data_IF_907585523521
#
_entry.id   IF_907585523521
#
_cell.length_a   1.000
_cell.length_b   1.000
_cell.length_c   1.000
_cell.angle_alpha   90.00
_cell.angle_beta   90.00
_cell.angle_gamma   90.00
#
_symmetry.space_group_name_H-M   'P 1'
#
loop_
_entity.id
_entity.type
_entity.pdbx_description
1 polymer ?
#
# COMPACT_ATOMS: atom_id res chain seq x y z
N UNK A 1 -23.01 -8.15 -1.15
CA UNK A 1 -20.85 -9.26 -1.20
C UNK A 1 -20.57 -8.27 -0.17
N UNK A 2 -20.06 -9.57 0.50
CA UNK A 2 -18.94 -8.69 1.24
C UNK A 2 -17.84 -7.82 0.96
N UNK A 3 -17.58 -6.89 1.72
CA UNK A 3 -16.21 -5.91 1.31
C UNK A 3 -15.66 -5.31 2.66
N UNK A 4 -13.94 -5.38 2.09
CA UNK A 4 -13.71 -5.44 2.86
C UNK A 4 -12.81 -3.71 2.42
N UNK A 5 -11.83 -2.77 3.89
CA UNK A 5 -11.58 -2.10 3.57
C UNK A 5 -9.83 -2.33 4.15
N UNK A 6 -9.11 -2.55 3.11
CA UNK A 6 -7.77 -2.10 3.07
C UNK A 6 -6.92 -1.31 3.21
N UNK A 7 -6.07 -0.83 4.28
CA UNK A 7 -5.28 0.43 4.25
C UNK A 7 -3.92 0.13 4.27
N UNK A 8 -2.78 0.64 3.23
CA UNK A 8 -1.23 0.45 3.28
C UNK A 8 -1.06 2.04 3.22
N UNK A 9 0.38 1.94 4.19
CA UNK A 9 1.14 2.95 4.29
C UNK A 9 2.60 2.43 4.36
N UNK A 10 3.70 2.97 4.08
CA UNK A 10 4.97 3.19 4.30
C UNK A 10 6.34 4.07 4.43
N UNK A 11 7.02 3.76 5.67
CA UNK A 11 7.70 5.04 5.85
C UNK A 11 9.40 4.27 5.27
N UNK A 12 10.51 5.24 4.86
CA UNK A 12 11.74 4.71 4.43
C UNK A 12 12.66 5.72 5.05
N UNK A 13 13.98 5.41 5.07
CA UNK A 13 15.08 5.63 5.37
C UNK A 13 15.54 5.93 4.36
N UNK A 14 15.85 7.28 3.04
CA UNK A 14 16.23 6.96 2.04
C UNK A 14 17.77 6.87 2.46
N UNK A 15 18.41 7.49 3.31
CA UNK A 15 20.16 6.80 3.82
C UNK A 15 20.57 5.50 3.81
N UNK A 16 19.81 4.57 3.98
CA UNK A 16 20.32 3.27 4.41
C UNK A 16 19.28 2.40 3.57
N UNK A 17 18.50 2.78 2.95
CA UNK A 17 17.34 2.26 1.93
C UNK A 17 16.64 0.85 2.94
N UNK A 18 15.89 1.20 4.44
CA UNK A 18 15.32 0.72 5.55
C UNK A 18 13.74 1.19 5.00
N UNK A 19 13.17 0.34 4.82
CA UNK A 19 11.52 0.91 5.40
C UNK A 19 10.54 0.15 6.05
N UNK A 20 10.22 0.73 6.49
CA UNK A 20 8.77 0.06 7.16
C UNK A 20 7.11 0.05 6.72
N UNK A 21 6.44 -0.73 6.33
CA UNK A 21 5.55 -1.07 5.71
C UNK A 21 4.13 -1.72 6.66
N UNK A 22 3.54 -0.65 6.54
CA UNK A 22 1.85 -0.77 7.81
C UNK A 22 0.85 -1.25 7.10
N UNK A 23 -0.22 -1.75 7.45
CA UNK A 23 -1.40 -2.27 7.09
C UNK A 23 -2.34 -2.87 7.93
N UNK A 24 -3.67 -2.98 7.74
CA UNK A 24 -4.50 -3.33 8.35
C UNK A 24 -5.89 -3.54 7.61
N UNK A 25 -6.78 -4.33 7.90
CA UNK A 25 -7.99 -4.56 7.14
C UNK A 25 -9.35 -4.60 7.78
N UNK A 26 -10.36 -4.10 7.63
CA UNK A 26 -11.49 -4.01 8.40
C UNK A 26 -12.63 -4.15 7.31
N UNK A 27 -13.92 -5.03 8.07
CA UNK A 27 -15.28 -5.30 7.39
C UNK A 27 -15.93 -4.11 7.02
N UNK A 28 -16.41 -3.75 5.88
CA UNK A 28 -17.56 -2.63 5.93
C UNK A 28 -18.19 -2.37 6.74
N UNK A 29 -18.76 -1.69 7.89
CA UNK A 29 -19.74 -1.24 8.58
C UNK A 29 -19.48 -2.04 9.57
N UNK A 30 -18.73 -2.98 9.85
CA UNK A 30 -18.39 -4.26 10.95
C UNK A 30 -16.73 -3.74 11.62
N UNK A 31 -16.69 -2.51 12.13
CA UNK A 31 -15.59 -1.96 13.15
C UNK A 31 -15.51 -0.71 14.01
N UNK A 32 -14.72 -0.57 14.93
CA UNK A 32 -14.15 -0.11 15.62
C UNK A 32 -13.10 0.36 15.40
N UNK A 33 -12.42 1.89 16.04
CA UNK A 33 -11.28 2.21 15.57
C UNK A 33 -10.32 1.98 16.59
N UNK A 34 -10.84 1.94 17.81
CA UNK A 34 -10.31 1.37 19.04
C UNK A 34 -9.77 0.07 18.96
N UNK A 35 -10.15 -1.07 18.61
CA UNK A 35 -10.21 -2.60 18.15
C UNK A 35 -9.32 -2.70 17.14
N UNK A 36 -8.95 -1.72 16.11
CA UNK A 36 -8.03 -1.56 15.03
C UNK A 36 -6.57 -2.30 15.55
N UNK A 37 -6.18 -3.41 15.03
CA UNK A 37 -4.51 -3.57 15.22
C UNK A 37 -3.83 -3.51 13.61
N UNK A 38 -2.72 -2.62 13.93
CA UNK A 38 -2.27 -2.39 12.58
C UNK A 38 -0.66 -3.53 12.74
N UNK A 39 -0.62 -3.91 11.54
CA UNK A 39 0.34 -5.11 11.61
C UNK A 39 1.61 -4.29 10.66
N UNK A 40 2.78 -4.44 11.09
CA UNK A 40 3.78 -3.67 10.22
C UNK A 40 5.25 -5.01 10.40
N UNK A 41 6.03 -4.58 9.05
CA UNK A 41 6.94 -5.06 8.78
C UNK A 41 8.08 -4.52 7.76
N UNK A 42 9.12 -4.83 7.98
CA UNK A 42 10.71 -3.89 7.77
C UNK A 42 10.79 -4.89 6.81
N UNK A 43 11.71 -3.92 5.93
CA UNK A 43 11.09 -3.81 4.49
C UNK A 43 13.57 -3.79 4.29
N UNK A 44 14.19 -4.53 3.87
CA UNK A 44 15.42 -3.77 3.55
C UNK A 44 15.67 -3.75 1.95
N UNK A 45 17.02 -2.50 1.68
CA UNK A 45 16.82 -2.60 0.13
C UNK A 45 15.83 -1.94 -0.75
N UNK A 46 15.20 -0.92 0.26
CA UNK A 46 13.53 -0.65 -0.43
C UNK A 46 13.41 1.07 -0.69
N UNK A 47 12.72 1.42 -1.27
CA UNK A 47 12.69 3.03 -1.85
C UNK A 47 11.06 3.31 -1.53
N UNK A 48 10.87 4.47 -1.11
CA UNK A 48 9.40 4.90 -1.03
C UNK A 48 8.47 4.24 -2.41
N UNK A 49 8.85 4.55 -3.83
CA UNK A 49 7.66 3.63 -4.57
C UNK A 49 7.75 2.52 -3.88
N UNK A 50 9.09 1.80 -4.24
CA UNK A 50 9.18 0.13 -3.81
C UNK A 50 8.55 -0.53 -2.80
N UNK A 51 8.75 0.19 -1.70
CA UNK A 51 8.15 -0.45 -0.18
C UNK A 51 6.45 -0.05 -0.22
N UNK A 52 5.85 1.06 -0.65
CA UNK A 52 4.58 0.91 -1.04
C UNK A 52 3.79 -0.21 -1.78
N UNK A 53 4.45 -0.72 -2.88
CA UNK A 53 4.23 -1.92 -3.48
C UNK A 53 4.62 -2.68 -2.82
N UNK A 54 5.65 -2.63 -2.07
CA UNK A 54 5.48 -4.48 -1.55
C UNK A 54 4.56 -4.79 -0.25
N UNK A 55 4.73 -3.65 0.58
CA UNK A 55 3.70 -3.16 1.67
C UNK A 55 2.37 -3.81 1.06
N UNK A 56 1.59 -3.27 -0.11
CA UNK A 56 0.44 -3.52 -0.75
C UNK A 56 0.27 -5.03 -0.66
N UNK A 57 1.34 -5.73 -1.93
CA UNK A 57 1.31 -6.87 -2.25
C UNK A 57 1.38 -7.89 -0.83
N UNK A 58 2.32 -7.43 -0.21
CA UNK A 58 2.51 -8.01 1.38
C UNK A 58 0.94 -8.44 2.14
N UNK A 59 0.25 -7.71 2.19
CA UNK A 59 -0.86 -7.21 2.68
C UNK A 59 -2.20 -7.62 1.82
N UNK A 60 -2.51 -7.78 0.29
CA UNK A 60 -3.16 -8.47 -0.18
C UNK A 60 -2.95 -10.46 -0.44
N UNK A 61 -1.49 -10.85 0.35
CA UNK A 61 -0.83 -12.06 0.25
C UNK A 61 -1.84 -12.61 1.57
N UNK A 62 -1.99 -11.73 2.38
CA UNK A 62 -2.30 -11.94 4.15
C UNK A 62 -4.09 -12.22 4.42
N UNK A 63 -4.61 -11.24 2.90
CA UNK A 63 -6.29 -10.96 2.91
C UNK A 63 -6.65 -12.08 1.87
N UNK A 64 -5.87 -12.77 1.03
CA UNK A 64 -6.52 -13.77 -0.44
C UNK A 64 -7.28 -14.49 -0.21
N UNK A 65 -7.99 -14.98 0.87
CA UNK A 65 -8.41 -16.08 1.51
C UNK A 65 -9.92 -15.46 1.73
N UNK A 66 -10.50 -14.27 1.26
CA UNK A 66 -11.85 -13.51 1.63
C UNK A 66 -12.78 -13.58 0.16
N UNK A 67 -13.55 -14.43 0.08
CA UNK A 67 -14.42 -13.62 -0.85
C UNK A 67 -15.10 -12.59 -0.69
N UNK A 68 -14.68 -11.62 -1.04
CA UNK A 68 -15.33 -10.34 -1.09
C UNK A 68 -14.55 -9.24 -1.99
N UNK A 69 -15.17 -8.27 -2.09
CA UNK A 69 -14.38 -7.07 -2.66
C UNK A 69 -13.44 -6.40 -1.61
N UNK A 70 -12.00 -6.29 -2.54
CA UNK A 70 -11.17 -5.50 -1.49
C UNK A 70 -11.28 -3.93 -1.79
N UNK A 71 -11.19 -3.11 -1.12
CA UNK A 71 -11.29 -1.81 -1.03
C UNK A 71 -9.89 -1.14 -0.88
N UNK A 72 -8.87 -0.92 -1.82
CA UNK A 72 -7.38 -0.36 -1.47
C UNK A 72 -7.38 1.78 -0.78
N UNK A 73 -7.25 1.86 0.01
CA UNK A 73 -7.06 3.00 0.53
C UNK A 73 -5.39 3.49 1.04
N UNK A 74 -4.77 4.24 0.19
CA UNK A 74 -3.43 4.63 -0.18
C UNK A 74 -3.68 6.16 -0.40
N UNK A 75 -2.46 6.48 0.07
CA UNK A 75 -1.41 7.98 -0.69
C UNK A 75 -0.85 7.97 -1.91
N UNK A 76 -0.32 6.98 -2.10
CA UNK A 76 0.51 6.89 -3.15
C UNK A 76 0.21 6.68 -4.41
N UNK A 77 0.71 8.07 -5.28
CA UNK A 77 0.39 8.08 -6.09
C UNK A 77 0.86 7.19 -7.51
N UNK A 78 1.63 6.46 -7.22
CA UNK A 78 1.80 5.51 -7.79
C UNK A 78 1.14 4.30 -8.21
N UNK A 79 0.81 3.84 -6.83
CA UNK A 79 -0.92 2.86 -7.14
C UNK A 79 -1.53 3.07 -7.06
N UNK A 80 -2.10 4.26 -7.32
CA UNK A 80 -3.13 4.74 -7.91
C UNK A 80 -2.96 5.02 -9.17
N UNK A 81 -1.89 5.00 -9.98
CA UNK A 81 -1.65 5.37 -11.35
C UNK A 81 -1.43 4.32 -11.96
N UNK A 82 -1.52 2.95 -11.06
CA UNK A 82 -0.69 1.78 -12.26
C UNK A 82 -1.67 0.98 -13.32
N UNK A 83 -3.17 0.93 -12.25
CA UNK A 83 -4.39 0.62 -13.00
C UNK A 83 -4.34 1.24 -14.63
N UNK A 84 -4.71 2.42 -14.58
CA UNK A 84 -4.44 2.85 -15.88
C UNK A 84 -3.02 2.93 -17.04
N UNK A 85 -1.78 2.75 -16.52
CA UNK A 85 -0.65 2.15 -16.84
C UNK A 85 -0.68 0.58 -17.77
N UNK A 86 -0.87 0.00 -16.80
CA UNK A 86 -1.54 -1.54 -17.19
C UNK A 86 -1.01 -1.92 -19.10
N UNK A 87 -2.02 -1.14 -19.72
CA UNK A 87 -2.06 -1.84 -20.99
C UNK A 87 -0.63 -1.51 -21.50
N UNK A 88 0.33 0.04 -21.71
CA UNK A 88 1.07 0.36 -22.11
C UNK A 88 2.67 -0.30 -21.09
N UNK A 89 2.21 -0.48 -20.08
CA UNK A 89 3.50 -0.82 -19.14
C UNK A 89 3.79 -2.44 -20.05
N UNK A 90 2.66 -3.43 -20.10
CA UNK A 90 2.36 -4.98 -20.44
C UNK A 90 3.24 -4.67 -22.07
N UNK A 91 2.68 -3.61 -23.23
CA UNK A 91 2.92 -3.62 -24.31
C UNK A 91 4.02 -3.39 -24.72
N UNK A 92 4.80 -2.66 -23.52
CA UNK A 92 5.98 -1.99 -23.70
C UNK A 92 7.25 -2.94 -22.93
N UNK A 93 6.63 -4.54 -22.53
CA UNK A 93 7.19 -5.25 -21.95
C UNK A 93 8.07 -4.87 -20.79
N UNK A 94 7.56 -3.42 -20.31
CA UNK A 94 7.95 -2.69 -18.97
C UNK A 94 9.34 -2.00 -19.44
N UNK A 95 9.18 -1.65 -20.41
CA UNK A 95 10.27 -0.39 -20.50
C UNK A 95 10.35 0.72 -20.64
N UNK A 96 10.91 1.22 -20.61
CA UNK A 96 10.51 3.15 -20.76
C UNK A 96 10.84 3.63 -22.02
N UNK A 97 10.61 4.70 -22.46
CA UNK A 97 10.73 5.55 -23.95
C UNK A 97 12.16 5.33 -24.31
N UNK A 98 13.55 5.37 -23.71
CA UNK A 98 14.85 4.63 -23.55
C UNK A 98 14.93 4.00 -24.08
N UNK A 99 14.16 3.10 -23.84
CA UNK A 99 14.46 1.41 -23.45
C UNK A 99 15.12 0.94 -22.34
N UNK A 100 15.34 0.73 -21.61
CA UNK A 100 15.54 0.95 -20.16
C UNK A 100 14.62 0.11 -18.97
N UNK A 101 14.63 -1.07 -18.69
CA UNK A 101 14.40 -1.75 -18.14
C UNK A 101 13.65 -1.32 -16.60
N UNK A 102 12.33 -0.75 -16.70
CA UNK A 102 11.79 0.12 -14.96
C UNK A 102 12.33 -0.71 -14.08
N UNK A 103 13.04 0.05 -13.22
CA UNK A 103 13.79 -0.72 -11.93
C UNK A 103 12.63 -2.31 -10.91
N UNK A 104 11.28 -1.74 -10.98
CA UNK A 104 10.16 -2.03 -10.08
C UNK A 104 9.17 -3.07 -11.18
N UNK A 105 9.80 -3.77 -12.01
CA UNK A 105 8.85 -4.49 -13.27
C UNK A 105 8.21 -5.76 -12.81
N UNK A 106 9.10 -5.92 -12.07
CA UNK A 106 8.44 -6.90 -11.26
C UNK A 106 7.57 -6.70 -10.47
N UNK A 107 7.64 -6.21 -9.75
CA UNK A 107 6.38 -5.86 -8.28
C UNK A 107 5.18 -5.22 -9.26
N UNK A 108 5.58 -4.41 -10.37
CA UNK A 108 3.68 -4.36 -11.31
C UNK A 108 4.00 -5.45 -12.14
N UNK A 109 4.19 -5.94 -12.55
CA UNK A 109 3.55 -7.57 -12.69
C UNK A 109 3.18 -8.42 -11.68
N UNK A 110 3.88 -8.59 -10.55
CA UNK A 110 3.34 -8.80 -9.43
C UNK A 110 1.38 -8.41 -8.62
N UNK A 111 1.62 -7.11 -9.08
CA UNK A 111 0.51 -6.15 -8.72
C UNK A 111 -0.57 -6.40 -9.47
N UNK A 112 -0.45 -6.73 -11.06
CA UNK A 112 -1.38 -6.90 -11.86
C UNK A 112 -2.00 -8.21 -11.45
N UNK A 113 -1.08 -9.11 -11.79
CA UNK A 113 -1.52 -10.38 -11.38
C UNK A 113 -2.81 -10.22 -9.79
N UNK A 114 -1.97 -9.88 -8.30
CA UNK A 114 -2.57 -10.20 -7.72
C UNK A 114 -4.00 -9.75 -7.63
N UNK A 115 -4.20 -8.22 -8.15
CA UNK A 115 -5.09 -6.95 -8.08
C UNK A 115 -6.17 -7.92 -8.99
N UNK A 116 -5.81 -8.39 -9.77
CA UNK A 116 -6.98 -8.72 -10.89
C UNK A 116 -7.39 -10.04 -10.25
N UNK A 117 -7.01 -10.84 -9.59
CA UNK A 117 -7.50 -12.14 -9.05
C UNK A 117 -8.48 -11.82 -7.67
N UNK A 118 -8.11 -10.71 -7.16
CA UNK A 118 -8.63 -10.31 -6.09
C UNK A 118 -9.90 -9.24 -6.15
N UNK A 119 -9.96 -8.86 -6.94
CA UNK A 119 -11.03 -8.32 -7.50
C UNK A 119 -10.92 -6.80 -6.91
N UNK A 120 -9.72 -6.03 -7.03
CA UNK A 120 -9.19 -4.86 -6.00
C UNK A 120 -9.81 -3.48 -6.51
N UNK A 121 -10.13 -2.57 -5.86
CA UNK A 121 -10.16 -1.49 -6.10
C UNK A 121 -9.82 -0.61 -5.55
N UNK A 122 -9.10 0.44 -5.49
CA UNK A 122 -8.12 1.64 -5.37
C UNK A 122 -8.19 2.96 -5.46
N UNK A 123 -8.76 3.40 -4.33
CA UNK A 123 -8.67 4.58 -3.49
C UNK A 123 -8.03 5.48 -2.71
N UNK A 124 -7.82 6.75 -3.50
CA UNK A 124 -6.46 7.45 -2.69
C UNK A 124 -6.97 8.25 -1.72
N UNK A 125 -6.43 8.57 -0.28
CA UNK A 125 -6.69 9.10 0.41
C UNK A 125 -5.56 10.22 0.16
N UNK A 126 -5.91 11.72 0.72
CA UNK A 126 -5.75 12.67 0.56
C UNK A 126 -4.78 12.61 2.15
N UNK A 127 -3.38 12.98 2.23
CA UNK A 127 -2.46 12.15 2.77
C UNK A 127 -2.00 13.79 3.83
N UNK A 128 -2.11 13.61 4.91
CA UNK A 128 -1.94 14.82 6.02
C UNK A 128 -2.98 15.83 6.10
N UNK A 129 -4.17 15.59 5.95
CA UNK A 129 -5.03 16.83 6.46
C UNK A 129 -4.80 17.32 7.72
N UNK A 130 -5.36 18.27 7.75
CA UNK A 130 -5.39 19.21 9.66
C UNK A 130 -6.72 18.52 10.26
N UNK A 131 -6.76 18.28 11.51
CA UNK A 131 -7.46 17.03 12.42
C UNK A 131 -9.09 17.70 12.05
N UNK A 132 -9.22 19.14 11.64
CA UNK A 132 -10.86 19.47 11.57
C UNK A 132 -11.46 19.41 10.23
N UNK A 133 -10.34 18.94 9.34
CA UNK A 133 -10.58 18.17 7.81
C UNK A 133 -10.98 16.50 7.64
N UNK A 134 -10.47 15.91 8.19
CA UNK A 134 -10.19 14.71 8.59
C UNK A 134 -11.66 13.90 8.40
N UNK A 135 -12.04 12.83 7.86
CA UNK A 135 -12.99 12.47 7.71
C UNK A 135 -12.82 10.81 8.52
N UNK A 136 -13.68 9.88 8.43
CA UNK A 136 -13.27 8.56 8.99
C UNK A 136 -12.67 8.06 8.41
N UNK A 137 -12.12 7.93 7.14
CA UNK A 137 -11.32 6.88 6.47
C UNK A 137 -9.71 7.75 6.36
N UNK A 138 -9.84 9.67 6.70
CA UNK A 138 -8.64 10.03 6.97
C UNK A 138 -8.06 9.79 8.11
N UNK A 139 -8.74 9.17 9.59
CA UNK A 139 -8.36 8.80 11.07
C UNK A 139 -8.05 7.43 11.03
N UNK A 140 -8.63 6.28 10.07
CA UNK A 140 -8.44 5.40 9.63
C UNK A 140 -6.81 5.08 9.13
N UNK A 141 -6.44 5.88 8.11
CA UNK A 141 -5.62 5.82 7.28
C UNK A 141 -4.18 6.72 8.32
N UNK A 142 -4.62 7.13 9.12
CA UNK A 142 -3.39 7.77 10.35
C UNK A 142 -2.66 6.81 10.54
N UNK A 143 -3.97 5.55 11.01
CA UNK A 143 -3.31 4.58 11.74
C UNK A 143 -1.86 4.06 11.15
N UNK A 144 -2.07 3.45 10.03
CA UNK A 144 -1.11 3.23 9.32
C UNK A 144 0.08 4.00 9.14
N UNK A 145 0.07 4.86 8.69
CA UNK A 145 0.58 6.33 8.60
C UNK A 145 1.70 6.28 9.73
N UNK A 146 1.21 6.46 10.71
CA UNK A 146 1.77 6.73 12.31
C UNK A 146 2.65 5.51 12.98
N UNK A 147 1.46 3.78 12.34
CA UNK A 147 2.54 3.08 12.54
C UNK A 147 3.92 2.67 11.79
N UNK A 148 3.88 3.08 10.43
CA UNK A 148 4.67 2.99 9.88
C UNK A 148 6.30 3.75 9.84
N UNK A 149 5.39 4.75 10.28
CA UNK A 149 6.54 5.89 10.81
C UNK A 149 7.04 5.64 11.96
N UNK A 150 6.40 5.28 13.33
CA UNK A 150 6.87 5.21 14.76
C UNK A 150 8.18 3.66 14.81
N UNK A 151 7.21 2.58 14.03
CA UNK A 151 8.60 1.47 13.94
C UNK A 151 9.59 1.89 13.01
N UNK A 152 10.14 2.55 11.99
CA UNK A 152 10.96 3.14 11.56
C UNK A 152 11.52 4.04 12.16
N UNK A 153 11.20 4.69 13.17
CA UNK A 153 12.10 5.54 14.65
C UNK A 153 12.73 4.30 15.49
N UNK A 154 11.71 3.92 15.91
CA UNK A 154 12.15 3.28 17.76
C UNK A 154 13.42 1.44 17.11
N UNK A 155 13.33 1.37 15.84
CA UNK A 155 14.35 0.84 15.52
C UNK A 155 15.99 0.94 14.81
N UNK A 156 16.02 2.24 15.15
CA UNK A 156 17.51 2.78 15.28
C UNK A 156 18.68 2.33 15.35
N UNK A 157 18.47 1.43 16.52
CA UNK A 157 19.46 0.93 17.68
C UNK A 157 19.51 -0.73 17.56
N UNK A 158 18.85 -1.03 16.46
CA UNK A 158 20.04 -2.68 16.17
C UNK A 158 20.70 -2.65 14.99
#
# INVERSE_FOLDING_TARGET
MKKILLFTDGSVNTKTNIGCGAYFYVEENNYKIEEITVVVKRFKETSSTKLELQTLLWALQEVKNVDCKIVVYTDSQNIIGLPDRRKRLEINNYHSKNNKLLKNHELYREFYQVTTSLNCEFLKIQGHLVSNQKNELDKLFTLVDRASRKALRERKDE
#
